data_IF_580592311104
#
_entry.id   IF_580592311104
#
_cell.length_a   1.000
_cell.length_b   1.000
_cell.length_c   1.000
_cell.angle_alpha   90.00
_cell.angle_beta   90.00
_cell.angle_gamma   90.00
#
_symmetry.space_group_name_H-M   'P 1'
#
loop_
_entity.id
_entity.type
_entity.pdbx_description
1 polymer ?
#
# COMPACT_ATOMS: atom_id res chain seq x y z
N UNK A 1 2.03 -5.12 4.08
CA UNK A 1 1.33 -4.51 4.91
C UNK A 1 1.65 -3.03 5.23
N UNK A 2 1.53 -1.60 4.71
CA UNK A 2 1.73 -0.66 5.35
C UNK A 2 0.59 0.13 6.51
N UNK A 3 1.49 0.33 7.46
CA UNK A 3 0.52 0.60 8.83
C UNK A 3 1.14 2.43 8.72
N UNK A 4 -0.15 3.43 8.45
CA UNK A 4 -0.02 4.82 8.30
C UNK A 4 0.42 5.05 9.56
N UNK A 5 1.50 6.11 9.65
CA UNK A 5 2.53 7.23 10.52
C UNK A 5 1.18 8.49 10.29
N UNK A 6 1.04 9.35 9.49
CA UNK A 6 0.47 10.28 9.04
C UNK A 6 -0.79 10.02 8.04
N UNK A 7 -1.05 10.86 7.94
CA UNK A 7 -1.83 10.83 6.37
C UNK A 7 -1.13 10.30 5.44
N UNK A 8 -2.12 9.74 4.81
CA UNK A 8 -1.23 8.48 3.95
C UNK A 8 -1.88 8.39 2.81
N UNK A 9 -1.78 8.70 1.68
CA UNK A 9 -2.42 8.37 0.04
C UNK A 9 -1.61 7.29 -0.95
N UNK A 10 -2.29 6.30 -1.05
CA UNK A 10 -1.76 5.20 -1.58
C UNK A 10 -2.72 4.93 -2.99
N UNK A 11 -2.28 3.76 -3.62
CA UNK A 11 -3.28 3.17 -4.50
C UNK A 11 -3.71 1.58 -4.21
N UNK A 12 -4.20 0.87 -4.21
CA UNK A 12 -3.97 0.01 -3.81
C UNK A 12 -5.67 -1.34 -4.68
N UNK A 13 -5.27 -2.53 -5.18
CA UNK A 13 -6.22 -3.40 -5.76
C UNK A 13 -6.71 -2.64 -7.79
N UNK A 14 -7.28 -3.29 -7.71
CA UNK A 14 -8.45 -2.71 -9.00
C UNK A 14 -9.48 -2.14 -7.99
N UNK A 15 -10.30 -0.93 -8.79
CA UNK A 15 -11.67 -1.03 -8.48
C UNK A 15 -12.76 -1.93 -9.02
N UNK A 16 -14.09 -1.87 -8.59
CA UNK A 16 -15.32 -2.55 -9.23
C UNK A 16 -15.50 -2.29 -10.62
N UNK A 17 -15.63 -3.14 -11.83
CA UNK A 17 -15.76 -2.72 -13.05
C UNK A 17 -16.74 -2.06 -13.46
N UNK A 18 -17.70 -1.53 -12.86
CA UNK A 18 -18.43 -0.53 -13.10
C UNK A 18 -18.50 0.74 -12.62
N UNK A 19 -17.20 0.43 -11.33
CA UNK A 19 -16.46 1.82 -11.51
C UNK A 19 -15.65 2.46 -12.27
N UNK A 20 -14.94 1.61 -12.66
CA UNK A 20 -14.28 1.97 -13.50
C UNK A 20 -14.63 2.23 -15.05
N UNK A 21 -16.10 1.59 -14.82
CA UNK A 21 -16.74 2.38 -16.43
C UNK A 21 -17.22 3.42 -16.11
N UNK A 22 -17.43 3.97 -15.15
CA UNK A 22 -18.10 5.87 -14.92
C UNK A 22 -16.83 5.86 -14.85
N UNK A 23 -15.97 6.19 -14.59
CA UNK A 23 -14.60 6.89 -14.50
C UNK A 23 -14.22 6.82 -15.93
N UNK A 24 -14.00 6.23 -16.37
CA UNK A 24 -13.43 5.52 -18.00
C UNK A 24 -14.17 6.76 -19.38
N UNK A 25 -15.72 6.94 -18.74
CA UNK A 25 -16.17 7.48 -19.96
C UNK A 25 -15.98 8.85 -20.27
N UNK A 26 -15.28 9.75 -19.34
CA UNK A 26 -14.54 10.98 -19.68
C UNK A 26 -13.34 10.65 -21.02
N UNK A 27 -12.56 10.22 -20.11
CA UNK A 27 -11.16 10.02 -21.26
C UNK A 27 -11.58 8.37 -22.48
N UNK A 28 -12.95 8.24 -22.67
CA UNK A 28 -13.03 7.20 -23.62
C UNK A 28 -12.54 7.61 -25.19
N UNK A 29 -12.44 8.83 -25.62
CA UNK A 29 -11.34 8.67 -26.70
C UNK A 29 -9.59 8.81 -26.78
N UNK A 30 -9.49 8.28 -25.34
CA UNK A 30 -8.23 8.22 -25.25
C UNK A 30 -6.89 6.91 -25.77
N UNK A 31 -7.71 5.75 -25.80
CA UNK A 31 -6.92 4.90 -26.62
C UNK A 31 -8.00 3.89 -26.88
N UNK A 32 -7.94 3.19 -27.73
CA UNK A 32 -8.76 2.26 -28.50
C UNK A 32 -9.56 1.01 -27.40
N UNK A 33 -8.36 0.60 -26.78
CA UNK A 33 -8.64 0.05 -25.60
C UNK A 33 -9.34 0.34 -24.20
N UNK A 34 -9.39 1.38 -24.09
CA UNK A 34 -10.39 2.14 -23.00
C UNK A 34 -11.94 1.86 -23.90
N UNK A 35 -12.15 1.60 -25.06
CA UNK A 35 -13.29 1.55 -25.93
C UNK A 35 -13.58 0.16 -25.50
N UNK A 36 -13.09 -0.70 -26.01
CA UNK A 36 -12.92 -1.79 -25.66
C UNK A 36 -13.56 -2.60 -24.13
N UNK A 37 -12.70 -1.92 -23.34
CA UNK A 37 -12.99 -2.49 -21.64
C UNK A 37 -14.93 -2.00 -21.41
N UNK A 38 -14.78 -0.52 -22.37
CA UNK A 38 -16.44 0.14 -21.84
C UNK A 38 -17.57 -0.90 -22.70
N UNK A 39 -16.87 -1.45 -23.85
CA UNK A 39 -18.42 -2.24 -24.61
C UNK A 39 -18.33 -3.72 -23.34
N UNK A 40 -17.14 -4.43 -23.09
CA UNK A 40 -17.25 -5.72 -22.41
C UNK A 40 -16.30 -5.24 -20.78
N UNK A 41 -16.98 -4.98 -20.13
CA UNK A 41 -16.16 -4.73 -18.84
C UNK A 41 -15.88 -6.37 -17.53
N UNK A 42 -14.56 -6.76 -18.47
CA UNK A 42 -14.09 -7.78 -17.99
C UNK A 42 -12.84 -7.98 -17.79
N UNK A 43 -11.93 -9.10 -16.94
CA UNK A 43 -10.90 -9.17 -16.23
C UNK A 43 -9.99 -9.21 -17.69
N UNK A 44 -10.47 -10.00 -18.94
CA UNK A 44 -9.53 -10.33 -20.27
C UNK A 44 -9.09 -8.80 -20.72
N UNK A 45 -10.63 -7.96 -20.96
CA UNK A 45 -10.06 -6.52 -21.45
C UNK A 45 -9.78 -5.55 -20.43
N UNK A 46 -9.84 -5.64 -18.82
CA UNK A 46 -9.33 -4.92 -18.30
C UNK A 46 -7.45 -4.81 -18.23
N UNK A 47 -6.95 -6.58 -18.12
CA UNK A 47 -5.62 -6.83 -18.84
C UNK A 47 -5.34 -6.18 -20.31
N UNK A 48 -5.82 -6.12 -21.02
CA UNK A 48 -5.88 -5.62 -22.48
C UNK A 48 -5.64 -3.93 -22.27
N UNK A 49 -6.17 -3.25 -21.73
CA UNK A 49 -6.09 -1.62 -21.02
C UNK A 49 -5.25 -1.58 -20.74
N UNK A 50 -4.97 -2.31 -19.42
CA UNK A 50 -3.64 -2.12 -18.37
C UNK A 50 -2.43 -2.11 -19.26
N UNK A 51 -2.30 -3.57 -19.82
CA UNK A 51 -0.97 -3.58 -20.56
C UNK A 51 -1.03 -2.33 -22.06
N UNK A 52 -1.87 -2.27 -22.45
CA UNK A 52 -2.30 -1.05 -23.66
C UNK A 52 -1.50 0.51 -22.73
N UNK A 53 -1.77 0.67 -22.11
CA UNK A 53 -1.60 2.28 -21.38
C UNK A 53 -0.32 2.11 -21.00
N UNK A 54 -0.12 0.99 -20.32
CA UNK A 54 1.33 1.11 -19.94
C UNK A 54 2.31 1.14 -21.13
N UNK A 55 1.55 0.37 -22.28
CA UNK A 55 2.97 0.64 -23.54
C UNK A 55 3.15 1.65 -24.35
N UNK A 56 1.73 2.50 -24.26
CA UNK A 56 1.78 3.97 -24.94
C UNK A 56 3.14 4.95 -25.25
N UNK A 57 3.37 5.35 -26.42
CA UNK A 57 4.47 5.96 -26.59
C UNK A 57 4.64 7.09 -27.93
N UNK A 58 5.20 7.83 -27.75
CA UNK A 58 5.03 9.12 -28.53
C UNK A 58 4.15 9.52 -28.73
N UNK A 59 3.60 10.06 -30.11
CA UNK A 59 2.39 10.51 -30.03
C UNK A 59 1.12 10.49 -29.52
N UNK A 60 1.13 8.93 -29.47
CA UNK A 60 -0.48 8.04 -28.84
C UNK A 60 -0.05 8.32 -27.36
N UNK A 61 0.70 8.39 -27.05
CA UNK A 61 1.09 8.53 -25.37
C UNK A 61 0.95 9.95 -25.07
N UNK A 62 0.97 11.17 -25.99
CA UNK A 62 0.90 12.23 -25.79
C UNK A 62 -0.59 12.81 -26.30
N UNK A 63 -1.10 12.36 -27.08
CA UNK A 63 -2.44 12.53 -27.61
C UNK A 63 -3.56 12.13 -26.28
N UNK A 64 -3.15 10.73 -25.56
CA UNK A 64 -3.93 10.31 -24.49
C UNK A 64 -3.98 10.87 -23.23
N UNK A 65 -2.70 11.32 -22.62
CA UNK A 65 -2.59 12.20 -21.46
C UNK A 65 -3.18 13.56 -21.90
N UNK A 66 -3.26 14.19 -23.55
CA UNK A 66 -4.07 15.62 -23.38
C UNK A 66 -5.63 15.34 -22.99
N UNK A 67 -5.84 14.23 -23.52
CA UNK A 67 -7.66 14.01 -23.61
C UNK A 67 -7.38 13.57 -21.84
N UNK A 68 -7.33 13.38 -20.89
CA UNK A 68 -6.73 13.03 -19.39
C UNK A 68 -6.63 14.18 -18.92
N UNK A 69 -5.85 15.22 -19.41
CA UNK A 69 -5.40 16.19 -19.09
C UNK A 69 -6.71 17.53 -19.19
N UNK A 70 -7.58 17.61 -20.46
CA UNK A 70 -8.72 18.12 -20.54
C UNK A 70 -9.98 17.60 -19.84
N UNK A 71 -9.67 16.00 -19.19
CA UNK A 71 -11.00 16.40 -18.55
C UNK A 71 -10.92 16.36 -16.95
N UNK A 72 -9.62 16.34 -16.56
CA UNK A 72 -8.98 17.02 -15.16
C UNK A 72 -10.26 18.76 -14.98
N UNK A 73 -9.94 19.36 -15.90
CA UNK A 73 -10.71 20.78 -16.21
C UNK A 73 -12.91 20.45 -15.69
N UNK A 74 -12.89 19.55 -15.87
CA UNK A 74 -14.41 19.57 -15.65
C UNK A 74 -14.64 18.21 -14.25
N UNK A 75 -13.59 17.40 -14.31
CA UNK A 75 -13.93 16.63 -13.47
C UNK A 75 -13.45 16.87 -11.86
N UNK A 76 -14.48 16.40 -10.83
CA UNK A 76 -14.21 16.89 -9.59
C UNK A 76 -13.91 15.54 -8.33
N UNK A 77 -13.54 15.42 -7.61
CA UNK A 77 -13.39 14.85 -6.47
C UNK A 77 -12.03 13.59 -6.69
N UNK A 78 -12.19 12.32 -5.99
CA UNK A 78 -11.45 11.37 -6.42
C UNK A 78 -12.60 10.70 -7.03
N UNK A 79 -11.61 10.27 -8.20
CA UNK A 79 -9.63 10.04 -8.52
C UNK A 79 -9.12 10.90 -8.70
N UNK A 80 -9.82 12.24 -9.59
CA UNK A 80 -8.96 13.29 -10.36
C UNK A 80 -8.54 14.18 -9.84
N UNK A 81 -8.47 14.56 -8.52
CA UNK A 81 -7.84 14.89 -7.58
C UNK A 81 -6.19 14.58 -7.36
N UNK A 82 -6.03 13.04 -7.09
CA UNK A 82 -4.94 12.16 -7.39
C UNK A 82 -4.23 12.35 -8.32
N UNK A 83 -5.25 12.51 -9.80
CA UNK A 83 -4.32 12.22 -10.58
C UNK A 83 -3.87 13.82 -11.07
N UNK A 84 -4.17 15.39 -10.63
CA UNK A 84 -3.70 16.21 -10.23
C UNK A 84 -2.67 16.35 -9.87
N UNK A 85 -2.14 15.65 -8.16
CA UNK A 85 -1.30 15.55 -7.54
C UNK A 85 -0.35 14.58 -8.57
N UNK A 86 -0.50 13.24 -8.55
CA UNK A 86 0.66 12.40 -9.41
C UNK A 86 1.28 13.80 -10.87
N UNK A 87 0.56 14.09 -11.36
CA UNK A 87 0.73 15.10 -12.85
C UNK A 87 1.79 16.07 -12.59
N UNK A 88 1.77 16.81 -11.11
CA UNK A 88 3.07 17.35 -10.85
C UNK A 88 4.67 16.77 -10.78
N UNK A 89 4.53 15.65 -10.75
CA UNK A 89 5.71 14.78 -10.79
C UNK A 89 5.86 14.12 -11.79
N UNK A 90 4.79 13.53 -12.49
CA UNK A 90 5.00 12.70 -13.83
C UNK A 90 3.86 13.51 -14.70
N UNK A 91 4.05 14.79 -14.93
CA UNK A 91 3.20 14.82 -16.11
C UNK A 91 2.88 14.29 -17.54
N UNK A 92 4.56 13.49 -17.59
CA UNK A 92 4.28 12.28 -18.80
C UNK A 92 4.31 10.74 -18.87
N UNK A 93 3.58 10.44 -17.84
CA UNK A 93 3.94 9.32 -17.37
C UNK A 93 2.26 8.55 -17.85
N UNK A 94 1.88 7.23 -18.27
CA UNK A 94 0.98 7.09 -18.44
C UNK A 94 0.19 6.29 -17.40
N UNK A 95 1.10 5.98 -16.54
CA UNK A 95 0.51 6.10 -14.98
C UNK A 95 -0.49 6.81 -14.22
N UNK A 96 -0.27 7.97 -15.00
CA UNK A 96 -1.23 8.98 -14.63
C UNK A 96 -3.07 8.53 -14.82
N UNK A 97 -3.27 7.61 -15.87
CA UNK A 97 -4.36 6.63 -16.01
C UNK A 97 -4.59 5.80 -14.72
N UNK A 98 -3.42 5.18 -13.87
CA UNK A 98 -4.00 4.33 -12.67
C UNK A 98 -4.66 4.75 -11.31
N UNK A 99 -5.52 6.00 -11.55
CA UNK A 99 -6.55 6.01 -10.34
C UNK A 99 -7.35 5.63 -10.56
N UNK A 100 -7.85 5.89 -12.46
CA UNK A 100 -8.99 5.48 -12.73
C UNK A 100 -9.09 3.75 -12.93
N UNK A 101 -8.44 3.12 -12.82
CA UNK A 101 -8.65 1.64 -12.47
C UNK A 101 -8.18 1.35 -11.33
N UNK A 102 -7.71 1.94 -10.41
CA UNK A 102 -6.84 1.42 -9.20
C UNK A 102 -8.11 2.01 -7.85
N UNK A 103 -8.27 1.66 -6.48
CA UNK A 103 -9.15 1.89 -5.68
C UNK A 103 -7.30 3.65 -5.05
N UNK A 104 -8.07 4.44 -5.15
CA UNK A 104 -7.49 5.59 -4.12
C UNK A 104 -7.66 5.34 -2.90
N UNK A 105 -6.50 4.92 -1.71
CA UNK A 105 -7.39 4.49 -0.36
C UNK A 105 -6.10 5.84 0.07
N UNK A 106 -6.97 6.35 1.29
CA UNK A 106 -6.47 7.12 2.05
C UNK A 106 -6.37 6.50 3.58
N UNK A 107 -5.52 6.56 3.79
CA UNK A 107 -5.15 6.46 5.71
C UNK A 107 -5.09 7.19 6.52
N UNK A 108 -5.72 6.96 7.69
CA UNK A 108 -5.95 8.30 8.81
C UNK A 108 -4.27 7.64 9.66
N UNK A 109 -3.76 8.21 10.32
CA UNK A 109 -2.58 7.87 11.04
C UNK A 109 -3.07 6.68 12.31
N UNK A 110 -2.62 5.93 11.95
CA UNK A 110 -2.52 4.31 13.01
C UNK A 110 -3.66 3.54 12.09
N UNK A 111 -4.10 3.39 11.02
CA UNK A 111 -4.85 2.51 10.12
C UNK A 111 -3.56 1.74 9.21
N UNK A 112 -4.08 0.40 9.00
CA UNK A 112 -3.21 -0.23 8.16
C UNK A 112 -3.86 -0.88 6.94
N UNK A 113 -3.18 -1.38 5.94
CA UNK A 113 -3.71 -1.84 4.92
C UNK A 113 -2.79 -3.32 4.53
N UNK A 114 -3.68 -4.09 4.29
CA UNK A 114 -2.29 -5.35 3.86
C UNK A 114 -2.29 -5.16 2.20
N UNK A 115 -1.19 -5.67 1.12
CA UNK A 115 -0.70 -5.49 0.12
C UNK A 115 -0.57 -7.10 -0.09
N UNK A 116 -1.40 -7.63 -1.24
CA UNK A 116 -1.48 -9.06 -1.43
C UNK A 116 -0.59 -8.98 -2.75
N UNK A 117 0.61 -10.11 -2.47
CA UNK A 117 0.74 -10.69 -4.07
C UNK A 117 0.03 -10.77 -5.17
N UNK A 118 0.37 -9.97 -6.84
CA UNK A 118 -0.31 -9.86 -7.84
C UNK A 118 -1.16 -8.91 -7.92
N UNK A 119 -1.05 -8.18 -6.90
CA UNK A 119 -2.16 -6.96 -7.14
C UNK A 119 -1.42 -5.50 -7.04
N UNK A 120 -1.85 -4.53 -8.00
CA UNK A 120 -1.20 -3.36 -8.20
C UNK A 120 -1.27 -2.60 -7.24
N UNK A 121 0.00 -1.69 -6.36
CA UNK A 121 -0.25 -0.50 -5.70
C UNK A 121 0.95 0.24 -6.20
N UNK A 122 0.42 1.28 -5.06
CA UNK A 122 1.30 2.92 -5.56
C UNK A 122 1.18 3.20 -3.88
N UNK A 123 2.13 3.97 -3.75
CA UNK A 123 2.15 5.00 -2.22
C UNK A 123 2.54 6.10 -2.64
N UNK A 124 1.87 7.06 -2.90
CA UNK A 124 2.09 8.64 -3.29
C UNK A 124 1.97 10.01 -2.23
N UNK A 125 1.77 9.80 -0.78
CA UNK A 125 2.01 10.39 -0.17
C UNK A 125 2.08 9.78 1.53
N UNK A 126 2.76 10.95 2.31
CA UNK A 126 2.62 10.69 3.68
C UNK A 126 3.69 9.70 4.00
N UNK A 127 3.81 9.45 5.36
CA UNK A 127 4.88 8.40 5.77
C UNK A 127 4.48 7.29 6.87
N UNK A 128 5.00 6.54 6.25
CA UNK A 128 4.52 4.80 7.31
C UNK A 128 5.65 3.77 7.16
N UNK A 129 4.99 2.78 8.24
CA UNK A 129 5.81 1.61 8.65
C UNK A 129 5.12 0.60 7.28
N UNK A 130 6.24 0.34 6.59
CA UNK A 130 5.87 -1.08 5.33
C UNK A 130 6.63 -2.53 6.13
N UNK A 131 5.80 -3.14 6.43
CA UNK A 131 6.80 -4.77 6.42
C UNK A 131 6.00 -5.38 5.49
N UNK A 132 7.25 -6.51 4.92
CA UNK A 132 7.12 -7.23 3.79
C UNK A 132 7.77 -8.64 3.84
N UNK A 133 7.31 -9.87 3.17
CA UNK A 133 8.09 -10.90 2.77
C UNK A 133 9.64 -10.03 2.40
N UNK A 134 10.27 -11.46 2.98
CA UNK A 134 12.00 -11.03 2.51
C UNK A 134 12.03 -11.83 1.53
N UNK A 135 11.55 -10.91 0.00
CA UNK A 135 11.80 -11.49 -0.96
C UNK A 135 11.70 -9.78 -1.72
N UNK A 136 12.38 -9.65 -3.25
CA UNK A 136 12.72 -9.07 -3.98
C UNK A 136 12.34 -9.15 -5.17
N UNK A 137 11.48 -9.61 -5.72
CA UNK A 137 10.31 -9.70 -6.84
C UNK A 137 9.16 -9.35 -7.01
N UNK A 138 9.81 -7.48 -7.23
CA UNK A 138 8.81 -6.62 -7.54
C UNK A 138 8.86 -6.03 -9.15
N UNK A 139 7.94 -6.34 -9.42
CA UNK A 139 7.73 -5.86 -10.78
C UNK A 139 6.81 -4.08 -10.76
N UNK A 140 7.38 -3.42 -11.93
CA UNK A 140 7.08 -1.95 -11.91
C UNK A 140 5.72 -1.84 -12.70
N UNK A 141 4.80 -0.91 -12.70
CA UNK A 141 3.31 -0.59 -13.32
C UNK A 141 3.27 0.69 -13.67
N UNK A 142 4.44 1.17 -13.98
CA UNK A 142 4.49 3.24 -14.20
C UNK A 142 4.54 3.90 -13.04
N UNK A 143 4.89 5.14 -13.49
CA UNK A 143 4.87 6.48 -12.40
C UNK A 143 6.05 5.80 -11.68
N UNK A 144 7.53 6.09 -12.55
CA UNK A 144 8.78 5.34 -11.98
C UNK A 144 9.66 5.54 -13.78
N UNK A 145 10.42 5.87 -13.41
CA UNK A 145 11.83 6.14 -13.97
C UNK A 145 13.05 4.85 -14.12
N UNK A 146 12.63 3.66 -13.27
CA UNK A 146 13.08 2.71 -13.67
C UNK A 146 11.82 1.67 -14.83
N UNK A 147 13.05 0.24 -15.42
CA UNK A 147 12.08 -0.26 -16.32
C UNK A 147 11.10 -1.05 -15.85
N UNK A 148 10.62 -0.90 -17.04
CA UNK A 148 8.90 -2.17 -16.54
C UNK A 148 9.25 -3.05 -17.51
N UNK A 149 9.21 -4.01 -16.92
CA UNK A 149 8.78 -5.62 -18.26
C UNK A 149 7.45 -5.88 -18.07
N UNK A 150 6.92 -4.89 -18.95
CA UNK A 150 5.03 -5.16 -19.48
C UNK A 150 4.79 -6.63 -19.78
N UNK A 151 5.25 -7.52 -20.35
CA UNK A 151 4.75 -8.80 -20.69
C UNK A 151 5.04 -9.65 -19.45
N UNK A 152 6.16 -9.59 -18.33
CA UNK A 152 5.73 -10.43 -17.17
C UNK A 152 5.61 -9.70 -16.17
N UNK A 153 4.84 -8.43 -16.07
CA UNK A 153 4.10 -7.47 -14.97
C UNK A 153 2.43 -7.87 -15.64
N UNK A 154 1.79 -7.99 -16.78
CA UNK A 154 0.72 -8.67 -17.31
C UNK A 154 0.39 -10.22 -16.76
N UNK A 155 1.18 -10.89 -16.79
CA UNK A 155 1.71 -12.51 -16.92
C UNK A 155 1.43 -12.74 -14.73
N UNK A 156 1.98 -11.68 -14.01
CA UNK A 156 1.66 -12.28 -12.77
C UNK A 156 0.48 -11.20 -12.22
N UNK A 157 0.16 -10.27 -12.66
CA UNK A 157 -0.89 -9.24 -12.26
C UNK A 157 -2.30 -9.97 -12.08
N UNK A 158 -2.92 -9.74 -11.15
CA UNK A 158 -4.76 -10.47 -10.72
C UNK A 158 -5.08 -9.49 -10.94
N UNK A 159 -6.03 -9.62 -12.61
CA UNK A 159 -7.17 -8.82 -13.41
C UNK A 159 -8.40 -8.82 -12.26
N UNK A 160 -8.63 -8.92 -10.92
CA UNK A 160 -9.74 -9.17 -9.98
C UNK A 160 -10.27 -7.56 -9.78
N UNK A 161 -11.48 -7.39 -9.47
CA UNK A 161 -11.74 -6.47 -8.35
C UNK A 161 -11.81 -6.48 -6.92
N UNK A 162 -11.69 -5.51 -6.39
CA UNK A 162 -11.63 -5.74 -4.87
C UNK A 162 -11.93 -3.97 -4.59
N UNK A 163 -13.58 -4.19 -3.36
CA UNK A 163 -13.68 -3.19 -3.73
C UNK A 163 -13.14 -1.97 -2.26
N UNK A 164 -13.75 -1.35 -2.19
CA UNK A 164 -12.94 -0.68 -1.24
C UNK A 164 -12.81 -0.68 -0.02
N UNK A 165 -14.07 -0.61 0.52
CA UNK A 165 -14.10 -1.23 1.71
C UNK A 165 -13.87 -2.29 2.77
N UNK A 166 -12.83 -3.18 1.69
CA UNK A 166 -12.42 -4.26 2.17
C UNK A 166 -10.71 -4.21 1.98
N UNK A 167 -10.45 -2.72 1.70
CA UNK A 167 -8.62 -2.92 1.82
C UNK A 167 -8.20 -2.80 3.01
N UNK A 168 -8.91 -1.25 3.79
CA UNK A 168 -8.29 -1.74 5.42
C UNK A 168 -8.14 -2.87 6.18
N UNK A 169 -7.32 -3.34 7.07
CA UNK A 169 -7.15 -4.23 7.53
C UNK A 169 -7.40 -3.62 9.10
N UNK A 170 -8.70 -4.13 9.65
CA UNK A 170 -8.80 -4.13 11.02
C UNK A 170 -8.21 -4.84 12.40
N UNK A 171 -7.45 -3.67 13.05
CA UNK A 171 -7.01 -4.27 14.05
C UNK A 171 -7.98 -4.92 15.07
N UNK A 172 -7.58 -6.93 15.54
CA UNK A 172 -7.85 -6.45 16.86
C UNK A 172 -7.36 -6.38 18.18
N UNK A 173 -7.83 -5.34 19.71
CA UNK A 173 -7.58 -5.22 20.53
C UNK A 173 -7.55 -6.37 21.68
N UNK A 174 -6.22 -6.89 21.81
CA UNK A 174 -5.61 -7.66 22.93
C UNK A 174 -5.02 -6.53 24.51
N UNK A 175 -5.94 -6.27 24.91
CA UNK A 175 -5.25 -5.48 25.95
C UNK A 175 -4.37 -4.06 25.98
N UNK A 176 -3.12 -3.78 26.05
CA UNK A 176 -2.78 -2.74 25.23
C UNK A 176 -1.97 -3.41 23.83
N UNK A 177 -2.44 -4.63 23.31
CA UNK A 177 -1.59 -4.54 22.30
C UNK A 177 -3.02 -4.65 21.38
N UNK A 178 -2.36 -4.27 19.89
CA UNK A 178 -3.30 -4.14 18.83
C UNK A 178 -2.75 -5.22 17.56
N UNK A 179 -3.36 -6.17 17.39
CA UNK A 179 -3.10 -7.55 16.29
C UNK A 179 -3.47 -6.66 15.32
N UNK A 180 -2.69 -6.71 14.11
CA UNK A 180 -3.01 -6.46 12.61
C UNK A 180 -3.25 -8.18 11.74
N UNK A 181 -4.50 -8.26 11.85
CA UNK A 181 -4.58 -9.93 10.92
C UNK A 181 -3.92 -9.71 9.94
N UNK A 182 -2.84 -10.76 9.54
CA UNK A 182 -2.42 -11.06 8.08
C UNK A 182 -2.61 -11.89 7.73
N UNK A 183 -3.00 -12.21 6.17
CA UNK A 183 -3.81 -13.48 5.69
C UNK A 183 -2.49 -14.16 5.10
N UNK A 184 -1.18 -13.95 5.85
CA UNK A 184 -0.02 -14.79 5.23
C UNK A 184 1.00 -15.21 6.52
N UNK A 185 1.93 -16.65 6.32
CA UNK A 185 2.89 -16.89 7.54
C UNK A 185 4.07 -16.73 7.45
N UNK A 186 4.86 -15.16 6.19
CA UNK A 186 5.77 -14.56 6.41
C UNK A 186 6.08 -13.88 7.00
N UNK A 187 5.30 -13.50 7.79
CA UNK A 187 5.09 -12.17 9.03
C UNK A 187 4.10 -11.81 9.66
N UNK A 188 3.62 -11.76 11.28
CA UNK A 188 2.69 -10.90 11.80
C UNK A 188 3.13 -9.25 12.22
N UNK A 189 2.28 -8.23 12.75
CA UNK A 189 2.56 -6.77 12.98
C UNK A 189 1.46 -6.70 14.36
N UNK A 190 2.07 -6.18 14.98
CA UNK A 190 1.21 -5.58 16.09
C UNK A 190 1.52 -4.32 16.31
N UNK A 191 0.73 -3.39 17.07
CA UNK A 191 1.44 -2.20 18.55
C UNK A 191 0.80 -2.27 19.30
N UNK A 192 1.86 -2.14 20.70
CA UNK A 192 1.57 -1.90 21.78
C UNK A 192 1.44 -0.25 22.34
N UNK A 193 0.52 -0.02 22.85
CA UNK A 193 0.57 0.91 23.69
C UNK A 193 1.12 0.77 25.09
N UNK A 194 2.43 1.60 25.01
CA UNK A 194 2.91 1.50 26.10
C UNK A 194 2.75 2.66 27.13
N UNK A 195 3.04 1.97 28.61
CA UNK A 195 2.44 3.04 29.70
C UNK A 195 3.53 2.47 31.35
N UNK A 196 3.38 3.26 32.11
CA UNK A 196 4.56 3.02 33.13
C UNK A 196 4.56 1.74 33.69
N UNK A 197 3.57 0.85 33.41
CA UNK A 197 3.28 -0.36 34.14
C UNK A 197 4.31 -1.43 33.01
N UNK A 198 5.20 -2.39 33.59
CA UNK A 198 5.45 -3.26 32.19
C UNK A 198 4.74 -4.25 32.09
N UNK A 199 4.62 -4.26 30.34
CA UNK A 199 4.27 -5.03 29.73
C UNK A 199 5.52 -6.03 29.17
N UNK A 200 4.90 -7.43 29.16
CA UNK A 200 5.82 -8.58 28.70
C UNK A 200 5.30 -8.91 27.29
N UNK A 201 6.27 -8.75 26.40
CA UNK A 201 6.02 -9.16 25.28
C UNK A 201 7.21 -10.76 24.99
N UNK A 202 6.31 -11.32 24.29
CA UNK A 202 6.25 -12.82 24.27
C UNK A 202 6.36 -13.27 22.58
N UNK A 203 7.13 -14.09 22.32
CA UNK A 203 6.87 -14.68 20.74
C UNK A 203 7.86 -16.00 20.70
N UNK A 204 7.72 -16.89 19.81
CA UNK A 204 8.54 -18.25 19.69
C UNK A 204 9.64 -17.54 18.49
N UNK A 205 9.50 -17.02 17.70
CA UNK A 205 10.56 -16.47 16.36
C UNK A 205 11.46 -15.13 16.86
N UNK A 206 12.13 -14.68 15.94
CA UNK A 206 12.86 -13.97 16.63
C UNK A 206 12.18 -12.00 16.00
N UNK A 207 11.96 -11.15 16.71
CA UNK A 207 11.31 -10.05 16.51
C UNK A 207 12.18 -8.82 16.31
N UNK A 208 11.57 -8.31 15.43
CA UNK A 208 11.65 -6.57 15.59
C UNK A 208 10.91 -5.79 16.20
N UNK A 209 11.35 -4.86 16.99
CA UNK A 209 10.74 -4.25 18.02
C UNK A 209 11.19 -2.72 17.67
N UNK A 210 10.05 -2.11 17.25
CA UNK A 210 10.34 -0.44 16.46
C UNK A 210 9.52 0.37 17.74
N UNK A 211 10.26 1.62 18.00
CA UNK A 211 9.85 2.51 18.79
C UNK A 211 8.64 3.90 17.21
N UNK A 212 7.72 3.55 17.57
CA UNK A 212 6.78 4.53 16.77
C UNK A 212 6.74 6.38 17.58
N UNK A 213 6.40 6.17 18.65
CA UNK A 213 6.85 7.66 19.07
C UNK A 213 6.54 7.15 20.81
N UNK A 214 7.17 8.41 21.60
CA UNK A 214 7.55 8.38 22.84
C UNK A 214 8.57 8.06 23.27
N UNK A 215 8.79 7.25 24.53
CA UNK A 215 10.05 6.11 24.64
C UNK A 215 9.84 4.96 24.83
N UNK A 216 10.72 3.65 24.82
CA UNK A 216 10.58 2.34 25.45
C UNK A 216 11.79 1.74 25.74
N UNK A 217 11.45 1.53 27.62
CA UNK A 217 12.79 0.58 28.04
C UNK A 217 12.77 -0.82 27.81
N UNK A 218 13.19 -1.51 27.11
CA UNK A 218 13.22 -3.06 27.27
C UNK A 218 14.14 -2.78 28.28
N UNK A 219 13.66 -4.30 28.92
CA UNK A 219 14.59 -5.22 29.99
C UNK A 219 13.84 -6.52 29.54
N UNK A 220 15.75 -7.35 29.68
CA UNK A 220 15.73 -8.38 29.93
C UNK A 220 16.72 -9.12 31.56
N UNK A 221 16.67 -9.54 32.29
CA UNK A 221 16.74 -9.69 33.49
C UNK A 221 17.51 -8.34 33.74
N UNK A 222 18.95 -8.00 33.78
CA UNK A 222 19.85 -7.34 34.13
C UNK A 222 19.99 -6.06 33.33
N UNK A 223 19.65 -6.18 31.92
CA UNK A 223 19.88 -5.74 30.58
C UNK A 223 18.75 -4.74 30.26
N UNK A 224 19.39 -3.26 30.09
CA UNK A 224 17.89 -2.52 29.51
C UNK A 224 18.67 -1.65 28.44
N UNK A 225 17.58 -1.73 27.51
CA UNK A 225 17.67 -0.41 26.44
C UNK A 225 16.86 0.23 25.96
N UNK A 226 16.98 1.41 26.18
CA UNK A 226 16.04 2.51 25.95
C UNK A 226 15.74 2.78 24.29
N UNK A 227 14.79 2.97 23.60
CA UNK A 227 14.18 3.23 22.15
C UNK A 227 13.54 4.87 22.36
N UNK A 228 13.91 5.59 21.59
CA UNK A 228 13.34 6.78 20.71
C UNK A 228 12.57 6.75 19.84
N UNK A 229 12.09 7.43 19.19
CA UNK A 229 11.35 6.96 18.17
C UNK A 229 11.82 7.33 16.63
N UNK A 230 11.75 6.24 15.71
CA UNK A 230 12.45 5.95 15.00
C UNK A 230 13.69 4.65 15.28
N UNK A 231 14.01 4.20 16.27
CA UNK A 231 15.07 3.25 16.61
C UNK A 231 14.12 2.34 16.84
N UNK A 232 15.05 0.70 16.89
CA UNK A 232 14.52 -0.31 16.89
C UNK A 232 15.42 -1.02 17.46
N UNK A 233 15.01 -2.08 18.10
CA UNK A 233 15.59 -3.34 18.57
C UNK A 233 15.31 -4.51 18.12
N UNK A 234 16.60 -5.53 17.77
CA UNK A 234 16.00 -6.91 17.43
C UNK A 234 15.88 -7.62 18.80
N UNK A 235 15.33 -8.45 18.60
CA UNK A 235 14.57 -9.87 19.85
C UNK A 235 15.17 -11.20 18.98
N UNK A 236 16.00 -12.13 19.74
CA UNK A 236 15.87 -13.09 19.01
C UNK A 236 15.26 -14.06 19.64
N UNK A 237 15.11 -15.05 18.77
CA UNK A 237 14.08 -16.32 19.52
C UNK A 237 14.42 -16.79 21.06
N UNK A 238 15.11 -16.88 21.17
CA UNK A 238 16.03 -17.56 22.35
C UNK A 238 15.95 -16.40 23.47
N UNK A 239 16.10 -15.26 23.05
CA UNK A 239 16.05 -13.48 23.63
C UNK A 239 14.12 -13.52 24.52
N UNK A 240 13.57 -13.93 23.78
CA UNK A 240 12.29 -13.90 24.30
C UNK A 240 11.65 -14.51 25.63
N UNK A 241 10.89 -14.62 26.52
CA UNK A 241 10.24 -12.86 26.52
C UNK A 241 11.19 -11.87 27.02
N UNK A 242 10.51 -10.87 26.53
CA UNK A 242 10.95 -9.14 26.62
C UNK A 242 10.15 -8.53 27.90
N UNK A 243 10.50 -7.84 28.92
CA UNK A 243 9.48 -6.89 29.39
C UNK A 243 9.81 -5.26 28.75
N UNK A 244 8.40 -4.60 28.62
CA UNK A 244 8.69 -3.06 28.11
C UNK A 244 7.54 -2.36 28.90
N UNK A 245 8.38 -1.20 29.20
CA UNK A 245 7.58 -0.20 29.78
C UNK A 245 8.16 1.43 29.03
N UNK A 246 7.29 2.25 29.39
CA UNK A 246 7.46 3.96 28.28
C UNK A 246 6.21 4.21 28.28
N UNK A 247 6.07 5.41 27.42
CA UNK A 247 4.77 6.12 27.06
C UNK A 247 5.41 6.03 25.36
N UNK A 248 3.92 5.99 24.49
CA UNK A 248 3.34 6.15 23.97
C UNK A 248 3.52 4.68 22.78
N UNK A 249 3.57 4.20 21.73
CA UNK A 249 3.62 3.14 21.21
C UNK A 249 5.00 2.86 20.61
N UNK A 250 5.09 1.27 20.66
CA UNK A 250 6.26 0.25 19.99
C UNK A 250 4.86 -0.89 19.03
N UNK A 251 6.08 -0.96 17.86
CA UNK A 251 5.33 -1.60 16.62
C UNK A 251 6.01 -3.19 16.82
N UNK A 252 5.90 -4.16 16.92
CA UNK A 252 6.69 -5.56 16.90
C UNK A 252 6.14 -5.87 15.48
N UNK A 253 6.97 -6.63 14.46
CA UNK A 253 6.87 -7.26 13.74
C UNK A 253 7.86 -8.99 13.91
N UNK A 254 7.21 -10.10 13.30
CA UNK A 254 7.71 -11.09 14.07
C UNK A 254 6.93 -12.41 13.05
N UNK A 255 7.28 -13.46 13.63
CA UNK A 255 6.97 -14.71 12.78
C UNK A 255 5.57 -15.53 13.58
N UNK A 256 4.76 -15.58 12.80
CA UNK A 256 3.65 -16.85 13.29
C UNK A 256 4.35 -18.43 13.78
N UNK A 257 4.76 -18.97 14.47
CA UNK A 257 5.20 -20.66 14.52
C UNK A 257 4.30 -21.06 15.31
#
# INVERSE_FOLDING_TARGET
LVFALTPFLAMNAFREFSEIVSLLQPVAGAHPAIAHFLQQPDAERLSELFASLLNMQGEEKSRALAILKSALDSQQGEPWQTIRLISEFYPEDSGLFSPLLLNVVKLNPGEAMFLFAETPHAYLQGVALEVMANSDNVLRAGLTPKYIDIPELVANVKFEAKPANKLLTQPVKQGAELDFPIPVDDFAFSLHDLSDKETTISQQSAAILFCVEGDATLCKGSQQLQLKPGESAFIAANESPVTVKGHGRLARVYNKL
#
